data_IF_366745592021
#
_entry.id   IF_366745592021
#
_cell.length_a   1.000
_cell.length_b   1.000
_cell.length_c   1.000
_cell.angle_alpha   90.00
_cell.angle_beta   90.00
_cell.angle_gamma   90.00
#
_symmetry.space_group_name_H-M   'P 1'
#
loop_
_entity.id
_entity.type
_entity.pdbx_description
1 polymer ?
#
# COMPACT_ATOMS: atom_id res chain seq x y z
N UNK A 1 -46.57 51.03 28.39
CA UNK A 1 -45.29 50.71 28.84
C UNK A 1 -45.03 49.83 27.75
N UNK A 2 -43.66 50.20 26.98
CA UNK A 2 -43.55 49.19 26.34
C UNK A 2 -42.77 48.54 26.85
N UNK A 3 -43.12 47.10 26.70
CA UNK A 3 -42.04 46.31 27.29
C UNK A 3 -40.68 46.10 26.58
N UNK A 4 -39.73 47.12 27.21
CA UNK A 4 -38.07 46.78 26.72
C UNK A 4 -38.30 45.43 26.54
N UNK A 5 -37.54 45.03 25.27
CA UNK A 5 -36.74 43.76 24.62
C UNK A 5 -35.67 43.38 25.17
N UNK A 6 -35.83 42.55 26.43
CA UNK A 6 -34.50 42.21 26.87
C UNK A 6 -33.52 41.34 25.94
N UNK A 7 -32.49 41.62 26.06
CA UNK A 7 -31.31 40.43 25.72
C UNK A 7 -31.42 39.43 25.75
N UNK A 8 -31.76 38.20 25.10
CA UNK A 8 -31.77 37.01 25.98
C UNK A 8 -30.67 36.27 25.87
N UNK A 9 -30.06 36.07 27.19
CA UNK A 9 -28.71 35.73 27.51
C UNK A 9 -28.09 34.83 26.25
N UNK A 10 -26.73 35.21 26.01
CA UNK A 10 -26.01 34.03 24.87
C UNK A 10 -25.76 32.40 26.05
N UNK A 11 -26.77 31.74 24.81
CA UNK A 11 -26.00 30.05 25.52
C UNK A 11 -25.18 30.30 25.68
N UNK A 12 -24.55 29.70 27.16
CA UNK A 12 -23.08 28.85 27.37
C UNK A 12 -22.74 27.11 27.01
N UNK A 13 -23.80 26.87 26.40
CA UNK A 13 -23.31 25.66 25.66
C UNK A 13 -23.39 25.60 23.55
N UNK A 14 -22.57 25.14 23.57
CA UNK A 14 -22.94 24.46 21.76
C UNK A 14 -23.96 24.53 21.39
N UNK A 15 -25.16 24.53 20.23
CA UNK A 15 -26.35 24.34 19.69
C UNK A 15 -26.33 23.05 19.28
N UNK A 16 -27.27 22.15 19.38
CA UNK A 16 -26.98 20.81 19.07
C UNK A 16 -27.40 20.86 17.92
N UNK A 17 -26.33 19.99 16.94
CA UNK A 17 -26.57 19.76 15.44
C UNK A 17 -27.48 18.56 15.42
N UNK A 18 -28.14 18.20 14.39
CA UNK A 18 -28.72 17.16 13.72
C UNK A 18 -28.33 16.24 12.92
N UNK A 19 -27.65 15.09 13.43
CA UNK A 19 -26.97 14.54 12.91
C UNK A 19 -25.21 14.26 12.66
N UNK A 20 -24.89 15.11 13.34
CA UNK A 20 -23.96 15.85 13.62
C UNK A 20 -22.76 14.69 13.33
N UNK A 21 -21.72 14.64 13.01
CA UNK A 21 -20.27 13.66 13.25
C UNK A 21 -19.95 13.54 14.39
N UNK A 22 -19.90 12.61 14.92
CA UNK A 22 -19.37 12.10 16.05
C UNK A 22 -17.87 11.48 15.70
N UNK A 23 -16.90 11.57 17.13
CA UNK A 23 -15.82 10.86 16.61
C UNK A 23 -15.96 9.28 17.16
N UNK A 24 -15.88 8.33 16.36
CA UNK A 24 -16.23 7.12 17.14
C UNK A 24 -14.88 6.84 18.01
N UNK A 25 -14.13 6.66 17.82
CA UNK A 25 -13.06 6.40 19.33
C UNK A 25 -13.14 7.21 20.61
N UNK A 26 -13.05 6.84 21.17
CA UNK A 26 -13.40 6.61 22.97
C UNK A 26 -11.96 7.16 23.57
N UNK A 27 -10.97 6.95 23.40
CA UNK A 27 -9.59 7.14 23.62
C UNK A 27 -9.12 8.54 22.40
N UNK A 28 -7.96 9.28 23.09
CA UNK A 28 -7.24 10.30 22.13
C UNK A 28 -6.89 9.89 20.99
N UNK A 29 -5.95 10.72 20.66
CA UNK A 29 -5.19 10.65 19.63
C UNK A 29 -3.73 9.49 19.71
N UNK A 30 -3.70 8.52 20.73
CA UNK A 30 -2.75 8.14 21.17
C UNK A 30 -2.80 6.47 20.38
N UNK A 31 -1.87 5.97 19.34
CA UNK A 31 -1.50 4.83 19.29
C UNK A 31 -2.12 4.75 17.78
N UNK A 32 -2.23 5.99 16.92
CA UNK A 32 -2.78 5.95 15.15
C UNK A 32 -1.75 4.93 15.02
N UNK A 33 -2.12 4.20 13.80
CA UNK A 33 -2.00 3.48 12.49
C UNK A 33 -1.29 4.37 11.39
N UNK A 34 -0.72 4.10 10.73
CA UNK A 34 0.24 4.96 9.36
C UNK A 34 -0.98 4.78 8.64
N UNK A 35 -1.62 5.43 7.52
CA UNK A 35 -0.45 7.27 7.21
C UNK A 35 -1.34 8.27 8.39
N UNK A 36 -2.75 7.69 9.45
CA UNK A 36 -3.25 8.61 10.28
C UNK A 36 -2.19 9.55 11.63
N UNK A 37 -1.35 8.58 11.80
CA UNK A 37 -0.06 8.56 12.42
C UNK A 37 0.89 9.76 12.09
N UNK A 38 1.43 9.71 11.00
CA UNK A 38 2.15 10.67 10.12
C UNK A 38 1.43 12.08 9.78
N UNK A 39 0.15 11.86 9.36
CA UNK A 39 -0.60 12.81 9.04
C UNK A 39 -0.84 13.79 10.45
N UNK A 40 -0.68 13.24 11.79
CA UNK A 40 -1.47 13.86 12.99
C UNK A 40 0.03 15.23 13.31
N UNK A 41 1.18 14.61 12.90
CA UNK A 41 2.49 15.56 12.99
C UNK A 41 2.33 16.38 11.67
N UNK A 42 1.33 16.90 10.80
CA UNK A 42 1.59 17.53 9.99
C UNK A 42 0.36 18.68 10.03
N UNK A 43 -0.80 18.56 11.01
CA UNK A 43 -1.59 19.09 11.72
C UNK A 43 -1.32 20.03 12.78
N UNK A 44 -1.74 21.17 13.38
CA UNK A 44 -1.71 22.06 14.80
C UNK A 44 -2.63 21.41 15.50
N UNK A 45 -2.49 20.06 15.97
CA UNK A 45 -3.51 19.26 16.27
C UNK A 45 -2.87 19.46 18.50
N UNK A 46 -1.70 19.27 18.18
CA UNK A 46 -0.99 19.54 19.53
C UNK A 46 -0.36 20.89 20.19
N UNK A 47 -0.89 21.73 19.53
CA UNK A 47 -0.38 22.98 19.64
C UNK A 47 -1.11 24.26 20.76
N UNK A 48 -2.18 23.63 21.06
CA UNK A 48 -3.14 23.86 22.29
C UNK A 48 -3.40 23.52 22.58
N UNK A 49 -3.34 22.61 23.90
CA UNK A 49 -4.12 21.66 25.13
C UNK A 49 -5.30 22.06 24.91
N UNK A 50 -5.74 23.63 25.35
CA UNK A 50 -7.14 23.51 25.43
C UNK A 50 -7.96 23.78 24.37
N UNK A 51 -7.75 24.35 23.45
CA UNK A 51 -8.47 23.84 21.81
C UNK A 51 -8.42 22.59 21.58
N UNK A 52 -7.12 21.44 21.53
CA UNK A 52 -7.54 20.09 21.66
C UNK A 52 -8.86 19.04 22.83
N UNK A 53 -8.97 19.92 23.70
CA UNK A 53 -9.68 19.39 25.43
C UNK A 53 -10.94 19.95 24.27
N UNK A 54 -11.53 21.31 23.86
CA UNK A 54 -12.69 22.17 23.29
C UNK A 54 -12.92 20.75 22.07
N UNK A 55 -12.07 20.99 21.36
CA UNK A 55 -12.20 19.59 19.89
C UNK A 55 -12.73 18.51 20.18
N UNK A 56 -12.10 17.81 21.36
CA UNK A 56 -12.99 15.96 21.82
C UNK A 56 -14.16 16.44 22.27
N UNK A 57 -14.54 17.33 23.26
CA UNK A 57 -15.80 17.36 23.42
C UNK A 57 -16.97 17.83 22.89
N UNK A 58 -16.47 18.42 21.55
CA UNK A 58 -17.13 18.96 20.25
C UNK A 58 -17.58 17.86 19.53
N UNK A 59 -16.33 17.12 19.54
CA UNK A 59 -16.48 15.87 18.65
C UNK A 59 -17.17 15.00 19.28
N UNK A 60 -17.73 14.04 20.71
CA UNK A 60 -18.38 13.71 20.99
C UNK A 60 -19.49 13.95 21.39
N UNK A 61 -20.03 15.28 21.30
CA UNK A 61 -21.24 15.50 20.86
C UNK A 61 -21.69 15.93 19.61
N UNK A 62 -20.81 15.19 18.13
CA UNK A 62 -21.30 15.56 17.32
C UNK A 62 -21.32 16.69 16.53
N UNK A 63 -20.53 17.94 16.58
CA UNK A 63 -20.44 19.49 16.61
C UNK A 63 -20.17 19.64 15.11
N UNK A 64 -19.30 18.68 14.26
CA UNK A 64 -19.19 18.57 12.84
C UNK A 64 -20.17 18.64 12.05
N UNK A 65 -20.99 19.36 11.39
CA UNK A 65 -22.19 18.98 10.25
C UNK A 65 -22.02 18.13 9.36
N UNK A 66 -20.70 18.36 8.63
CA UNK A 66 -20.40 17.74 7.46
C UNK A 66 -18.68 17.55 7.58
N UNK A 67 -17.84 16.65 6.39
CA UNK A 67 -17.03 16.77 6.30
C UNK A 67 -17.03 15.87 4.76
N UNK A 68 -16.29 16.99 4.10
CA UNK A 68 -16.31 17.04 2.72
C UNK A 68 -14.52 16.81 2.13
N UNK A 69 -14.50 15.73 1.31
CA UNK A 69 -12.76 15.81 1.16
C UNK A 69 -12.59 15.80 -0.30
N UNK A 70 -12.23 16.63 -0.93
CA UNK A 70 -11.67 17.05 -1.93
C UNK A 70 -10.15 16.81 -2.94
N UNK A 71 -9.70 16.70 -4.05
CA UNK A 71 -7.96 16.74 -4.38
C UNK A 71 -7.75 17.96 -3.49
N UNK A 72 -6.79 17.97 -2.60
CA UNK A 72 -6.11 19.14 -1.98
C UNK A 72 -6.47 20.06 -0.72
N UNK A 73 -7.99 19.43 -0.78
CA UNK A 73 -8.64 20.30 0.00
C UNK A 73 -10.01 19.08 0.85
N UNK A 74 -9.99 19.84 2.08
CA UNK A 74 -10.88 19.48 3.66
C UNK A 74 -12.21 20.48 3.57
N UNK A 75 -13.13 20.30 3.80
CA UNK A 75 -14.21 21.57 3.87
C UNK A 75 -15.52 20.76 5.07
N UNK A 76 -15.03 22.07 6.40
CA UNK A 76 -16.21 21.21 7.16
C UNK A 76 -17.07 22.59 7.76
N UNK A 77 -18.05 22.35 8.39
CA UNK A 77 -18.85 23.52 9.07
C UNK A 77 -19.20 22.68 10.53
N UNK A 78 -18.44 23.54 11.30
CA UNK A 78 -18.56 23.27 13.17
C UNK A 78 -19.47 24.22 13.75
N UNK A 79 -20.43 23.71 14.20
CA UNK A 79 -21.30 24.52 15.20
C UNK A 79 -20.38 24.67 16.32
N UNK A 80 -21.00 25.82 17.10
CA UNK A 80 -20.49 25.87 18.35
C UNK A 80 -21.72 26.76 19.28
N UNK A 81 -21.37 28.29 19.71
CA UNK A 81 -22.53 29.15 20.39
C UNK A 81 -22.74 29.82 19.63
N UNK A 82 -22.09 30.18 18.46
CA UNK A 82 -22.61 31.34 17.44
C UNK A 82 -23.81 30.82 16.26
N UNK A 83 -24.86 31.36 16.27
CA UNK A 83 -26.36 30.98 15.66
C UNK A 83 -25.83 30.34 14.02
N UNK A 84 -24.75 30.64 13.26
CA UNK A 84 -24.62 30.12 12.03
C UNK A 84 -23.15 28.89 12.32
N UNK A 85 -23.21 28.14 12.31
CA UNK A 85 -22.28 27.10 12.06
C UNK A 85 -20.01 27.94 11.34
N UNK A 86 -19.34 27.55 11.86
CA UNK A 86 -17.91 28.00 11.55
C UNK A 86 -17.59 26.89 10.14
N UNK A 87 -16.86 27.52 9.16
CA UNK A 87 -16.72 26.98 8.01
C UNK A 87 -15.40 26.98 8.51
N UNK A 88 -14.67 25.94 7.96
CA UNK A 88 -13.09 25.39 8.09
C UNK A 88 -12.80 24.83 7.14
N UNK A 89 -11.40 25.23 6.70
CA UNK A 89 -11.28 24.84 5.32
C UNK A 89 -9.43 24.30 5.66
N UNK A 90 -9.31 23.12 5.52
CA UNK A 90 -7.56 22.75 5.43
C UNK A 90 -7.21 22.28 3.76
N UNK A 91 -6.23 23.35 3.78
CA UNK A 91 -5.61 22.82 2.38
C UNK A 91 -4.16 22.41 1.86
N UNK A 92 -3.90 21.68 1.15
CA UNK A 92 -2.37 21.20 0.46
C UNK A 92 -2.35 20.73 -0.32
N UNK A 93 -0.91 20.68 -0.87
CA UNK A 93 -0.68 20.17 -2.87
C UNK A 93 -1.66 19.51 -3.16
N UNK A 94 -2.58 19.40 -3.90
CA UNK A 94 -2.64 18.34 -4.94
C UNK A 94 -1.47 18.02 -5.70
N UNK A 95 -1.06 16.67 -6.24
CA UNK A 95 0.01 16.14 -7.17
C UNK A 95 -1.15 16.25 -8.47
N UNK A 96 -0.30 16.69 -9.46
CA UNK A 96 -0.46 16.69 -11.41
C UNK A 96 -0.62 15.47 -11.56
N UNK A 97 -1.02 15.35 -13.11
CA UNK A 97 -1.61 14.22 -13.99
C UNK A 97 0.63 13.88 -13.97
N UNK A 98 1.19 14.50 -14.10
CA UNK A 98 2.25 14.38 -14.56
C UNK A 98 3.10 14.03 -12.72
N UNK A 99 3.01 14.37 -11.71
CA UNK A 99 3.74 13.63 -10.55
C UNK A 99 2.98 12.27 -10.30
N UNK A 100 1.67 12.35 -10.93
CA UNK A 100 1.07 10.87 -10.95
C UNK A 100 1.65 9.91 -11.44
N UNK A 101 2.08 9.79 -12.61
CA UNK A 101 2.69 9.74 -13.61
C UNK A 101 3.76 8.57 -13.26
N UNK A 102 4.63 9.35 -12.75
CA UNK A 102 5.96 9.29 -11.86
C UNK A 102 5.67 8.66 -10.59
N UNK A 103 4.97 8.54 -9.93
CA UNK A 103 4.38 7.81 -8.96
C UNK A 103 3.81 6.49 -9.87
N UNK A 104 3.29 6.48 -10.38
CA UNK A 104 3.01 5.30 -10.95
C UNK A 104 4.09 4.18 -11.34
N UNK A 105 5.02 5.13 -12.40
CA UNK A 105 6.11 4.32 -12.93
C UNK A 105 6.87 3.60 -11.57
N UNK A 106 7.39 4.32 -10.69
CA UNK A 106 8.13 3.96 -9.37
C UNK A 106 7.23 3.14 -8.53
N UNK A 107 6.02 2.86 -8.61
CA UNK A 107 4.66 1.80 -7.92
C UNK A 107 4.82 0.48 -8.73
N UNK A 108 4.72 0.58 -9.85
CA UNK A 108 4.74 -0.21 -10.99
C UNK A 108 6.66 -1.09 -11.01
N UNK A 109 7.16 -0.33 -11.20
CA UNK A 109 8.64 -0.95 -10.90
C UNK A 109 9.07 -2.30 -9.50
N UNK A 110 8.47 -1.90 -8.46
CA UNK A 110 8.21 -2.42 -7.51
C UNK A 110 7.28 -3.80 -7.00
N UNK A 111 7.48 -4.63 -7.06
CA UNK A 111 6.70 -5.91 -7.37
C UNK A 111 6.10 -5.74 -5.74
N UNK A 112 6.67 -5.78 -5.05
CA UNK A 112 6.14 -5.49 -3.41
C UNK A 112 4.83 -4.67 -3.34
N UNK A 113 4.99 -3.12 -3.81
CA UNK A 113 4.03 -2.22 -3.60
C UNK A 113 2.81 -2.72 -4.56
N UNK A 114 3.43 -2.68 -5.49
CA UNK A 114 2.22 -3.54 -6.63
C UNK A 114 1.31 -4.66 -6.33
N UNK A 115 1.88 -5.46 -5.59
CA UNK A 115 1.01 -6.67 -5.12
C UNK A 115 0.39 -5.74 -4.02
N UNK A 116 0.71 -5.18 -3.06
CA UNK A 116 0.08 -5.10 -1.66
C UNK A 116 -0.95 -3.93 -2.25
N UNK A 117 -0.89 -2.94 -3.16
CA UNK A 117 -1.85 -2.05 -3.30
C UNK A 117 -2.54 -2.53 -4.34
N UNK A 118 -2.29 -3.60 -4.90
CA UNK A 118 -3.58 -4.33 -6.05
C UNK A 118 -4.67 -5.16 -5.24
N UNK A 119 -3.90 -5.80 -3.70
CA UNK A 119 -4.80 -6.34 -2.72
C UNK A 119 -5.52 -5.61 -2.18
N UNK A 120 -5.44 -4.03 -2.28
CA UNK A 120 -6.11 -3.53 -1.23
C UNK A 120 -5.74 -3.65 0.07
N UNK A 121 -4.15 -3.61 0.14
CA UNK A 121 -3.23 -2.97 1.08
C UNK A 121 -2.77 -2.03 1.70
N UNK A 122 -2.73 -1.18 2.46
CA UNK A 122 -2.05 0.15 2.02
C UNK A 122 -1.13 0.38 3.74
N UNK A 123 -0.33 -0.53 3.60
CA UNK A 123 1.25 -0.64 4.57
C UNK A 123 1.92 0.22 4.37
N UNK A 124 2.87 0.81 5.23
CA UNK A 124 3.88 2.09 5.67
C UNK A 124 4.48 2.02 3.68
N UNK A 125 5.24 1.35 3.74
CA UNK A 125 5.91 0.74 2.50
C UNK A 125 5.41 1.17 1.12
N UNK A 126 4.11 1.62 0.95
CA UNK A 126 4.10 2.04 -0.01
C UNK A 126 3.74 3.39 -0.29
N UNK A 127 4.24 4.09 0.96
CA UNK A 127 4.80 5.44 1.23
C UNK A 127 6.02 6.05 -0.10
N UNK A 128 6.95 4.88 0.05
CA UNK A 128 8.64 4.61 -1.17
C UNK A 128 7.96 5.06 -2.41
N UNK A 129 7.12 4.87 -2.96
CA UNK A 129 7.45 4.95 -4.32
C UNK A 129 6.86 6.47 -4.89
N UNK A 130 6.14 7.21 -3.52
CA UNK A 130 5.82 8.54 -4.00
C UNK A 130 7.13 9.48 -2.98
N UNK A 131 7.39 9.06 -2.71
CA UNK A 131 9.25 9.22 -2.03
C UNK A 131 9.63 9.51 -2.97
N UNK A 132 10.35 8.41 -3.50
CA UNK A 132 11.22 8.00 -5.24
C UNK A 132 10.90 9.21 -5.70
N UNK A 133 9.61 9.14 -5.95
CA UNK A 133 8.53 9.91 -7.01
C UNK A 133 9.11 11.71 -7.09
N UNK A 134 9.91 12.00 -5.93
CA UNK A 134 9.85 13.47 -5.01
C UNK A 134 8.65 13.62 -4.66
N UNK A 135 7.44 13.11 -4.69
CA UNK A 135 6.00 13.87 -4.28
C UNK A 135 5.75 12.68 -3.42
N UNK A 136 5.88 12.77 -2.11
CA UNK A 136 5.54 12.41 -0.68
C UNK A 136 3.65 12.22 -0.80
N UNK A 137 3.23 11.27 -0.13
CA UNK A 137 2.05 10.63 0.23
C UNK A 137 1.88 12.16 1.38
N UNK A 138 2.12 12.21 2.15
CA UNK A 138 2.16 12.89 3.30
C UNK A 138 2.95 14.50 3.17
N UNK A 139 1.90 15.82 2.80
CA UNK A 139 2.78 16.89 2.55
C UNK A 139 3.28 16.99 3.95
N UNK A 140 4.59 18.09 3.44
CA UNK A 140 4.95 18.85 5.01
C UNK A 140 4.35 19.83 5.37
N UNK A 141 4.55 20.00 6.66
CA UNK A 141 4.33 20.97 7.96
C UNK A 141 3.76 22.33 7.37
N UNK A 142 4.85 22.49 6.74
CA UNK A 142 4.56 24.38 5.82
C UNK A 142 3.70 24.13 4.55
N UNK A 143 3.30 22.94 4.37
CA UNK A 143 2.45 23.20 2.64
C UNK A 143 0.87 22.72 3.29
N UNK A 144 0.72 22.08 4.74
CA UNK A 144 -0.44 22.11 5.05
C UNK A 144 -0.92 24.02 5.38
N UNK A 145 -2.21 24.35 4.96
CA UNK A 145 -2.89 25.48 5.41
C UNK A 145 -3.88 25.10 5.96
N UNK A 146 -4.36 26.29 7.07
CA UNK A 146 -5.68 25.59 7.67
C UNK A 146 -6.48 27.34 7.93
N UNK A 147 -7.69 27.78 7.70
CA UNK A 147 -8.43 28.68 8.26
C UNK A 147 -9.48 28.41 8.70
N UNK A 148 -10.34 29.07 9.39
CA UNK A 148 -11.85 29.16 9.97
C UNK A 148 -12.18 31.01 10.56
N UNK A 149 -13.58 30.70 10.04
CA UNK A 149 -14.19 32.29 9.50
C UNK A 149 -14.63 32.23 11.45
N UNK A 150 -13.93 31.64 12.46
CA UNK A 150 -14.60 31.70 13.77
C UNK A 150 -13.81 33.31 14.32
N UNK A 151 -12.63 33.71 14.15
CA UNK A 151 -12.12 34.54 14.56
C UNK A 151 -11.23 34.63 16.03
N UNK A 152 -11.27 33.05 16.09
CA UNK A 152 -11.05 32.34 17.98
C UNK A 152 -9.78 31.78 17.28
N UNK A 153 -8.83 32.21 16.39
CA UNK A 153 -7.67 31.70 16.17
C UNK A 153 -6.46 32.73 16.41
N UNK A 154 -5.14 32.37 16.81
CA UNK A 154 -4.08 33.12 16.96
C UNK A 154 -3.52 32.70 16.02
N UNK A 155 -1.89 33.58 15.74
CA UNK A 155 -1.09 33.54 14.62
C UNK A 155 -0.68 32.48 15.08
N UNK A 156 -0.64 31.96 16.47
CA UNK A 156 0.20 30.68 16.95
C UNK A 156 -0.26 29.64 17.39
N UNK A 157 -2.26 29.94 17.98
CA UNK A 157 -2.80 28.41 18.38
C UNK A 157 -3.81 29.03 16.96
N UNK A 158 -4.22 27.01 16.78
CA UNK A 158 -5.21 27.18 16.37
C UNK A 158 -6.52 26.50 16.60
N UNK A 159 -7.92 27.38 16.17
CA UNK A 159 -8.85 27.55 16.66
C UNK A 159 -9.60 25.78 17.22
N UNK A 160 -10.41 25.78 18.09
CA UNK A 160 -10.82 24.14 18.40
C UNK A 160 -11.49 23.62 16.81
N UNK A 161 -12.10 24.14 16.31
CA UNK A 161 -12.71 24.21 14.89
C UNK A 161 -11.83 23.28 14.24
N UNK A 162 -10.48 23.97 13.78
CA UNK A 162 -9.47 23.58 12.88
C UNK A 162 -8.75 21.60 14.08
N UNK A 163 -8.90 22.33 14.65
CA UNK A 163 -8.53 20.70 15.72
C UNK A 163 -9.26 19.81 15.96
N UNK A 164 -10.77 19.77 15.90
CA UNK A 164 -11.71 19.12 15.46
C UNK A 164 -11.78 18.62 13.82
N UNK A 165 -11.79 18.95 12.89
CA UNK A 165 -11.65 18.54 11.83
C UNK A 165 -10.34 17.91 11.47
N UNK A 166 -9.45 18.33 11.63
CA UNK A 166 -8.16 17.88 12.01
C UNK A 166 -8.20 16.27 13.06
N UNK A 167 -8.63 15.76 13.61
CA UNK A 167 -9.27 14.76 14.82
C UNK A 167 -10.03 13.99 13.62
N UNK A 168 -10.91 14.58 13.05
CA UNK A 168 -12.28 13.67 11.81
C UNK A 168 -11.35 13.21 11.19
N UNK A 169 -10.68 13.95 10.32
CA UNK A 169 -9.68 13.51 9.46
C UNK A 169 -8.77 12.33 9.71
N UNK A 170 -7.89 12.59 11.18
CA UNK A 170 -7.20 11.34 11.56
C UNK A 170 -8.44 10.13 11.82
N UNK A 171 -9.15 10.15 12.71
CA UNK A 171 -9.80 9.01 12.37
C UNK A 171 -10.80 8.30 11.20
N UNK A 172 -11.03 9.13 9.94
CA UNK A 172 -10.94 8.96 8.63
C UNK A 172 -9.80 7.89 7.97
N UNK A 173 -8.50 8.64 8.41
CA UNK A 173 -7.53 7.87 7.66
C UNK A 173 -7.39 6.31 8.19
N UNK A 174 -7.59 6.33 9.48
CA UNK A 174 -6.83 5.42 10.30
C UNK A 174 -8.09 4.42 10.08
N UNK A 175 -9.15 4.73 9.82
CA UNK A 175 -10.55 3.69 9.39
C UNK A 175 -10.13 3.24 7.74
N UNK A 176 -9.75 4.50 7.02
CA UNK A 176 -9.54 4.06 5.41
C UNK A 176 -8.17 4.74 5.02
N UNK A 177 -7.19 4.25 5.29
CA UNK A 177 -5.96 4.46 4.30
C UNK A 177 -5.65 5.06 3.25
N UNK A 178 -6.25 4.97 2.29
CA UNK A 178 -6.79 5.21 1.20
C UNK A 178 -7.27 6.33 0.33
N UNK A 179 -7.92 7.06 1.56
CA UNK A 179 -8.06 8.25 1.66
C UNK A 179 -6.71 9.33 1.75
N UNK A 180 -5.55 9.13 1.64
CA UNK A 180 -3.85 9.50 1.74
C UNK A 180 -4.53 9.61 -0.33
N UNK A 181 -4.88 8.85 -0.87
CA UNK A 181 -4.56 9.22 -2.27
C UNK A 181 -5.47 9.98 -3.01
N UNK A 182 -6.50 10.20 -2.13
CA UNK A 182 -7.79 11.19 -2.42
C UNK A 182 -7.76 12.26 -2.24
N UNK A 183 -6.92 12.57 -0.72
CA UNK A 183 -6.14 14.00 -0.33
C UNK A 183 -5.19 14.31 -1.35
N UNK A 184 -4.46 13.19 -2.34
CA UNK A 184 -3.54 13.99 -3.05
C UNK A 184 -3.98 14.68 -4.65
N UNK A 185 -5.04 13.57 -4.86
CA UNK A 185 -5.50 13.92 -5.81
C UNK A 185 -6.28 12.50 -6.38
N UNK A 186 -6.08 11.61 -6.50
CA UNK A 186 -6.25 9.84 -7.06
C UNK A 186 -7.46 9.34 -6.14
N UNK A 187 -8.12 8.73 -6.66
CA UNK A 187 -9.49 7.83 -5.92
C UNK A 187 -8.25 6.18 -5.80
N UNK A 188 -8.61 5.95 -5.11
CA UNK A 188 -7.90 4.57 -4.53
C UNK A 188 -8.21 3.43 -5.57
N UNK A 189 -9.65 3.44 -6.39
CA UNK A 189 -10.03 2.81 -7.46
C UNK A 189 -9.10 3.20 -8.48
N UNK A 190 -9.24 4.52 -9.04
CA UNK A 190 -8.59 4.91 -10.16
C UNK A 190 -7.13 4.58 -9.97
N UNK A 191 -6.52 4.60 -8.67
CA UNK A 191 -4.91 4.25 -8.58
C UNK A 191 -4.82 2.99 -8.92
N UNK A 192 -5.33 2.32 -8.66
CA UNK A 192 -5.24 0.77 -8.70
C UNK A 192 -5.54 0.17 -10.40
N UNK A 193 -6.06 0.89 -11.05
CA UNK A 193 -6.66 0.69 -12.93
C UNK A 193 -5.10 0.73 -13.68
N UNK A 194 -4.95 2.39 -13.13
CA UNK A 194 -3.35 2.66 -13.28
C UNK A 194 -2.10 2.26 -13.27
N UNK A 195 -2.69 1.40 -12.02
CA UNK A 195 -1.08 0.85 -11.45
C UNK A 195 -0.70 -0.50 -12.08
N UNK A 196 -2.23 -1.22 -12.44
CA UNK A 196 -2.56 -2.30 -13.20
C UNK A 196 -2.04 -1.54 -14.60
N UNK A 197 -2.10 -0.84 -14.95
CA UNK A 197 -1.69 -0.94 -16.72
C UNK A 197 -0.29 -0.08 -16.47
N UNK A 198 0.04 0.52 -16.05
CA UNK A 198 1.59 0.45 -15.81
C UNK A 198 2.43 -0.83 -15.54
N UNK A 199 2.14 -1.28 -14.67
CA UNK A 199 2.63 -3.14 -14.40
C UNK A 199 2.59 -3.87 -15.61
N UNK A 200 1.22 -3.72 -16.81
CA UNK A 200 0.96 -4.44 -18.09
C UNK A 200 2.26 -3.73 -18.72
N UNK A 201 2.50 -2.00 -18.75
CA UNK A 201 3.79 -2.02 -19.70
C UNK A 201 4.65 -2.11 -19.44
N UNK A 202 5.27 -2.26 -18.32
CA UNK A 202 6.41 -2.26 -17.52
C UNK A 202 7.23 -4.03 -17.74
N UNK A 203 6.17 -4.76 -17.98
CA UNK A 203 6.34 -6.34 -17.69
C UNK A 203 6.02 -6.84 -19.30
N UNK A 204 5.78 -6.01 -20.44
CA UNK A 204 5.67 -6.57 -21.69
C UNK A 204 6.76 -7.19 -22.46
N UNK A 205 7.49 -6.36 -22.19
CA UNK A 205 9.43 -7.00 -22.44
C UNK A 205 9.90 -7.88 -22.00
N UNK A 206 9.66 -8.14 -21.19
CA UNK A 206 10.02 -9.43 -20.59
C UNK A 206 9.45 -10.86 -20.00
N UNK A 207 8.52 -10.73 -21.07
CA UNK A 207 7.43 -11.90 -20.91
C UNK A 207 7.49 -12.91 -22.15
N UNK A 208 8.76 -13.66 -21.46
CA UNK A 208 9.12 -14.87 -22.26
C UNK A 208 9.23 -16.02 -21.36
N UNK A 209 8.59 -17.09 -21.45
CA UNK A 209 8.12 -17.96 -20.58
C UNK A 209 8.75 -19.40 -21.41
N UNK A 210 9.12 -20.23 -20.88
CA UNK A 210 9.57 -21.75 -21.59
C UNK A 210 8.25 -22.13 -21.77
N UNK A 211 8.11 -23.01 -23.01
CA UNK A 211 7.04 -23.77 -23.19
C UNK A 211 6.86 -25.13 -22.36
N UNK A 212 5.82 -25.88 -22.16
CA UNK A 212 5.98 -26.64 -20.95
C UNK A 212 7.20 -27.82 -21.21
N UNK A 213 7.84 -27.85 -19.94
CA UNK A 213 9.30 -28.63 -19.84
C UNK A 213 8.87 -30.10 -20.71
N UNK A 214 9.67 -30.66 -21.30
CA UNK A 214 9.27 -31.89 -22.13
C UNK A 214 9.06 -32.75 -20.69
N UNK A 215 8.16 -33.59 -20.61
CA UNK A 215 7.64 -34.80 -19.98
C UNK A 215 8.95 -35.99 -20.51
N UNK A 216 9.37 -36.58 -19.02
CA UNK A 216 9.68 -37.62 -19.44
C UNK A 216 9.05 -38.52 -20.33
N UNK A 217 9.38 -38.86 -21.81
CA UNK A 217 9.21 -39.63 -22.43
C UNK A 217 9.64 -41.11 -21.97
N UNK A 218 9.05 -42.04 -21.73
CA UNK A 218 9.35 -43.17 -21.64
C UNK A 218 10.14 -43.40 -22.55
N UNK A 219 11.48 -43.73 -22.81
CA UNK A 219 12.35 -43.85 -23.99
C UNK A 219 12.34 -45.70 -24.68
N UNK A 220 11.19 -46.32 -24.18
CA UNK A 220 10.46 -47.20 -24.52
C UNK A 220 8.93 -47.57 -24.54
N UNK A 221 8.43 -48.37 -25.55
CA UNK A 221 6.58 -48.38 -24.97
C UNK A 221 6.85 -49.47 -24.20
N UNK A 222 6.04 -49.05 -23.72
CA UNK A 222 5.51 -50.21 -22.40
C UNK A 222 5.10 -51.01 -22.81
N UNK A 223 5.59 -52.06 -23.38
CA UNK A 223 4.82 -53.47 -23.77
C UNK A 223 3.76 -53.81 -22.68
N UNK A 224 2.52 -54.93 -22.83
CA UNK A 224 1.54 -55.20 -22.22
C UNK A 224 2.61 -56.14 -20.97
N UNK A 225 1.84 -56.17 -20.06
CA UNK A 225 2.35 -56.66 -18.58
C UNK A 225 2.19 -58.42 -18.78
N UNK A 226 1.30 -58.58 -19.76
CA UNK A 226 1.61 -60.01 -20.31
C UNK A 226 2.22 -60.29 -21.21
N UNK A 227 2.78 -59.98 -21.86
CA UNK A 227 4.33 -60.17 -22.42
C UNK A 227 5.81 -60.17 -21.46
N UNK A 228 5.51 -59.21 -20.31
CA UNK A 228 6.72 -59.79 -19.25
C UNK A 228 6.90 -60.48 -18.36
N UNK A 229 5.59 -61.44 -18.14
CA UNK A 229 5.62 -61.90 -17.03
C UNK A 229 6.37 -62.81 -16.54
N UNK A 230 7.17 -63.08 -17.62
CA UNK A 230 8.15 -64.50 -17.24
C UNK A 230 9.60 -63.88 -17.10
N UNK A 231 9.64 -62.37 -17.22
CA UNK A 231 10.67 -61.29 -17.13
C UNK A 231 10.51 -60.34 -15.69
N UNK A 232 8.96 -60.49 -15.35
CA UNK A 232 8.95 -59.34 -14.76
C UNK A 232 9.48 -59.25 -13.00
N UNK A 233 9.88 -60.13 -12.61
CA UNK A 233 10.98 -60.41 -11.07
C UNK A 233 12.31 -60.24 -11.72
N UNK A 234 12.57 -60.26 -12.80
CA UNK A 234 13.98 -59.53 -13.80
C UNK A 234 14.43 -58.65 -13.65
N UNK A 235 14.88 -57.52 -12.99
CA UNK A 235 15.43 -56.40 -12.98
C UNK A 235 16.26 -56.57 -15.00
N UNK A 236 15.55 -55.91 -15.68
CA UNK A 236 16.22 -55.93 -16.77
C UNK A 236 17.97 -55.25 -16.55
N UNK A 237 18.85 -55.26 -18.01
CA UNK A 237 20.56 -54.96 -18.13
C UNK A 237 19.73 -53.00 -17.69
N UNK A 238 18.75 -52.46 -18.19
CA UNK A 238 18.97 -51.19 -17.91
C UNK A 238 18.84 -50.50 -16.54
N UNK A 239 18.28 -51.10 -15.65
CA UNK A 239 17.91 -50.99 -14.10
C UNK A 239 19.76 -51.25 -13.64
N UNK A 240 20.63 -52.54 -14.09
CA UNK A 240 21.44 -52.37 -14.05
C UNK A 240 22.74 -50.92 -14.20
N UNK A 241 21.95 -50.71 -15.35
CA UNK A 241 23.05 -49.58 -16.24
C UNK A 241 22.35 -48.64 -15.22
N UNK A 242 21.60 -47.87 -14.67
CA UNK A 242 21.17 -47.30 -13.86
C UNK A 242 21.51 -47.07 -12.84
N UNK A 243 21.48 -48.13 -12.15
CA UNK A 243 22.38 -47.99 -10.84
C UNK A 243 23.90 -48.11 -11.07
N UNK A 244 24.38 -48.11 -11.55
CA UNK A 244 25.82 -47.68 -12.24
C UNK A 244 26.28 -46.84 -12.62
N UNK A 245 25.06 -45.90 -13.23
CA UNK A 245 25.36 -44.59 -13.71
C UNK A 245 25.36 -43.66 -13.08
N UNK A 246 26.42 -42.48 -13.40
CA UNK A 246 26.08 -41.26 -12.59
C UNK A 246 25.29 -40.60 -12.74
N UNK A 247 24.11 -40.09 -11.78
CA UNK A 247 23.50 -39.50 -11.30
C UNK A 247 24.03 -37.94 -11.98
N UNK A 248 23.21 -37.14 -12.85
CA UNK A 248 23.55 -35.63 -13.01
C UNK A 248 23.24 -35.39 -11.42
N UNK A 249 24.14 -34.20 -11.19
CA UNK A 249 24.49 -33.31 -9.73
C UNK A 249 22.81 -32.78 -9.86
N UNK A 250 22.94 -32.21 -11.61
CA UNK A 250 21.32 -31.02 -11.25
C UNK A 250 20.42 -31.60 -12.33
N UNK A 251 19.41 -31.47 -12.29
CA UNK A 251 18.61 -31.99 -13.23
C UNK A 251 17.38 -30.32 -12.90
N UNK A 252 17.47 -29.66 -14.26
CA UNK A 252 16.52 -28.33 -14.21
C UNK A 252 15.42 -29.06 -14.29
N UNK A 253 14.47 -27.99 -13.59
CA UNK A 253 12.73 -28.06 -13.71
C UNK A 253 12.31 -29.71 -13.37
N UNK A 254 12.99 -30.15 -12.70
CA UNK A 254 12.95 -31.95 -12.45
C UNK A 254 11.33 -32.10 -11.68
N UNK A 255 10.84 -31.46 -10.80
CA UNK A 255 9.88 -31.26 -10.56
C UNK A 255 8.46 -30.61 -11.22
N UNK A 256 9.12 -29.53 -12.05
CA UNK A 256 7.61 -29.60 -13.16
C UNK A 256 7.23 -30.44 -13.89
N UNK A 257 8.87 -31.30 -14.38
CA UNK A 257 8.90 -32.06 -15.43
C UNK A 257 7.86 -33.51 -15.12
N UNK A 258 7.86 -33.28 -13.88
CA UNK A 258 7.07 -34.79 -13.07
C UNK A 258 5.49 -34.31 -13.21
N UNK A 259 5.25 -32.87 -12.53
CA UNK A 259 3.86 -32.13 -12.99
C UNK A 259 3.48 -32.16 -14.03
N UNK A 260 3.92 -32.26 -15.54
CA UNK A 260 3.77 -32.46 -16.40
C UNK A 260 3.01 -30.81 -16.95
N UNK A 261 2.15 -30.69 -18.23
CA UNK A 261 1.48 -29.70 -18.65
C UNK A 261 0.19 -29.33 -17.68
N UNK A 262 0.17 -28.01 -17.63
CA UNK A 262 -0.94 -27.78 -16.37
C UNK A 262 -2.50 -27.56 -17.57
N UNK A 263 -3.27 -27.76 -16.77
CA UNK A 263 -4.73 -27.32 -17.26
C UNK A 263 -5.06 -25.66 -17.25
N UNK A 264 -4.61 -25.25 -16.41
CA UNK A 264 -4.93 -23.64 -16.62
C UNK A 264 -4.60 -23.35 -17.82
N UNK A 265 -5.55 -22.44 -18.62
CA UNK A 265 -5.15 -21.46 -19.71
C UNK A 265 -4.96 -19.90 -18.82
N UNK A 266 -4.00 -19.23 -20.26
CA UNK A 266 -3.73 -18.10 -19.96
C UNK A 266 -2.65 -17.63 -21.35
N UNK A 267 -1.82 -16.98 -21.38
CA UNK A 267 -0.92 -16.18 -22.39
C UNK A 267 0.31 -17.34 -22.28
N UNK A 268 0.62 -18.09 -21.53
CA UNK A 268 1.63 -18.49 -21.33
C UNK A 268 1.62 -19.99 -20.39
N UNK A 269 1.74 -21.22 -20.56
CA UNK A 269 1.77 -22.15 -19.91
C UNK A 269 1.97 -22.20 -18.73
N UNK A 270 1.71 -22.37 -17.52
CA UNK A 270 2.54 -21.74 -16.23
C UNK A 270 3.42 -23.28 -15.53
N UNK A 271 3.57 -24.01 -16.05
CA UNK A 271 4.50 -24.57 -15.91
C UNK A 271 6.10 -24.39 -16.84
N UNK A 272 6.10 -23.90 -17.91
CA UNK A 272 6.54 -22.91 -18.74
C UNK A 272 6.62 -21.69 -17.95
N UNK A 273 6.51 -20.69 -17.35
CA UNK A 273 6.20 -19.68 -16.95
C UNK A 273 7.23 -20.05 -15.31
N UNK A 274 6.83 -20.98 -14.51
CA UNK A 274 7.57 -21.20 -13.43
C UNK A 274 9.17 -21.95 -13.59
N UNK A 275 8.76 -22.46 -15.20
CA UNK A 275 10.36 -22.95 -15.19
C UNK A 275 11.32 -21.79 -15.63
N UNK A 276 10.43 -20.59 -16.11
CA UNK A 276 11.55 -19.83 -16.25
C UNK A 276 11.81 -18.29 -15.17
N UNK A 277 10.94 -18.57 -13.87
CA UNK A 277 11.14 -17.95 -12.90
C UNK A 277 12.15 -19.04 -11.96
N UNK A 278 12.21 -20.19 -12.15
CA UNK A 278 13.10 -20.77 -11.45
C UNK A 278 14.79 -20.82 -11.88
N UNK A 279 14.97 -20.91 -13.56
CA UNK A 279 16.06 -20.77 -13.64
C UNK A 279 16.59 -19.39 -13.91
N UNK A 280 15.56 -18.26 -13.16
CA UNK A 280 16.11 -16.87 -13.05
C UNK A 280 17.03 -16.65 -12.00
N UNK A 281 15.79 -17.21 -10.80
CA UNK A 281 16.00 -17.24 -9.69
C UNK A 281 17.68 -18.04 -9.43
N UNK A 282 17.87 -19.02 -10.03
CA UNK A 282 18.85 -19.99 -9.92
C UNK A 282 20.30 -19.06 -10.71
N UNK A 283 19.85 -18.67 -11.75
CA UNK A 283 21.42 -17.22 -11.98
C UNK A 283 21.56 -16.84 -11.51
N UNK A 284 20.31 -16.08 -10.73
CA UNK A 284 20.81 -15.08 -9.60
C UNK A 284 21.64 -15.16 -8.24
N UNK A 285 21.34 -16.30 -7.85
CA UNK A 285 21.64 -17.07 -6.57
C UNK A 285 23.16 -17.53 -6.99
N UNK A 286 23.36 -18.24 -8.29
CA UNK A 286 24.70 -19.06 -8.97
C UNK A 286 25.58 -16.88 -8.59
N UNK A 287 25.37 -16.04 -9.17
CA UNK A 287 26.07 -14.81 -9.38
C UNK A 287 26.17 -14.43 -8.00
N UNK A 288 25.48 -14.31 -6.69
CA UNK A 288 25.35 -13.94 -5.78
C UNK A 288 26.71 -14.56 -4.93
N UNK A 289 26.63 -16.44 -5.07
CA UNK A 289 27.61 -17.28 -4.54
C UNK A 289 28.76 -17.11 -5.12
N UNK A 290 29.09 -16.82 -6.65
CA UNK A 290 30.40 -16.69 -7.40
C UNK A 290 30.97 -14.79 -6.52
N UNK A 291 29.92 -14.08 -6.89
CA UNK A 291 30.35 -12.56 -6.22
C UNK A 291 31.13 -12.51 -4.40
N UNK A 292 30.17 -13.56 -3.93
CA UNK A 292 30.82 -13.51 -2.16
C UNK A 292 32.12 -14.60 -2.46
N UNK A 293 32.38 -15.55 -3.03
CA UNK A 293 33.35 -16.33 -2.89
C UNK A 293 34.74 -15.21 -3.79
N UNK A 294 34.68 -14.29 -4.71
CA UNK A 294 35.33 -13.46 -4.95
C UNK A 294 35.92 -12.49 -3.91
N UNK A 295 35.03 -11.83 -3.36
CA UNK A 295 35.40 -10.94 -2.23
C UNK A 295 35.78 -11.96 -0.90
N UNK A 296 35.51 -12.61 -0.70
CA UNK A 296 36.97 -13.69 0.24
C UNK A 296 37.88 -13.84 0.24
N UNK A 297 38.08 -14.21 -1.69
CA UNK A 297 39.39 -14.72 -2.45
C UNK A 297 40.43 -13.42 -2.37
N UNK A 298 39.67 -12.32 -2.33
CA UNK A 298 40.10 -11.08 -2.65
C UNK A 298 40.50 -10.57 -0.85
N UNK A 299 39.83 -10.54 -0.18
CA UNK A 299 40.24 -9.79 1.31
C UNK A 299 41.19 -10.91 2.21
N UNK A 300 41.67 -12.20 0.94
CA UNK A 300 42.58 -13.25 1.85
C UNK A 300 43.83 -12.99 0.96
N UNK A 301 44.02 -12.28 0.44
CA UNK A 301 45.30 -11.54 -0.71
C UNK A 301 45.46 -10.28 0.27
N UNK A 302 45.32 -9.90 0.46
CA UNK A 302 45.91 -8.50 1.42
C UNK A 302 45.60 -8.66 2.82
N UNK A 303 46.11 -9.59 3.81
CA UNK A 303 46.65 -9.24 5.25
C UNK A 303 47.83 -8.48 5.28
N UNK A 304 47.28 -7.32 5.47
CA UNK A 304 48.58 -6.17 5.71
C UNK A 304 49.99 -5.93 5.13
N UNK A 305 49.89 -4.75 4.34
CA UNK A 305 51.05 -3.63 4.61
C UNK A 305 51.07 -2.53 5.31
#
# INVERSE_FOLDING_TARGET
>A
MSMGNMPRPKPDSPRRVRNGIRLRRKEGLENLGWPARDWATRLPINDDPESLRLALEYGKSGQAVNFEVESGRITSKVQCIAPKPHEVLIEFPGLNDTSWKRVLEQAAAGAIYSAKLLSGEFPEIVSEPFEAAGHPLIPSNEEVRTSCNCGDHSPQSPCRHVVLVSIILMERLEETPELALLLRGRSGNLFRDELQEARMLTTRGVSQAHTNPDVVQLSSPVTSIESRLNDFWRPGASLQDFRNGSLPDHIPHALLRRLGASPLEGRFPITGLLASIYDTVADEARRITETAEEDESNATEHPDD
#
